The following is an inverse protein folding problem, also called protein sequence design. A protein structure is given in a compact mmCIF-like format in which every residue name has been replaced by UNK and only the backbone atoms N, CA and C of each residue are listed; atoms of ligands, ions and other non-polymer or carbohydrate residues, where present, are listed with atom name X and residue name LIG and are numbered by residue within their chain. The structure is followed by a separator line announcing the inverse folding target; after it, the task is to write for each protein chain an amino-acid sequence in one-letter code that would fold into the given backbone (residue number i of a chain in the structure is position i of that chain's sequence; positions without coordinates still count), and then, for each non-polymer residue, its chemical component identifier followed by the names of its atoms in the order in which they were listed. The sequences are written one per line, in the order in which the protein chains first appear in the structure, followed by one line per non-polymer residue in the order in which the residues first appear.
data_IF_092360839053
#
_entry.id   IF_092360839053
#
_cell.length_a   1.000
_cell.length_b   1.000
_cell.length_c   1.000
_cell.angle_alpha   90.00
_cell.angle_beta   90.00
_cell.angle_gamma   90.00
#
_symmetry.space_group_name_H-M   'P 1'
#
loop_
_entity.id
_entity.type
_entity.pdbx_description
1 polymer ?
#
# COMPACT_ATOMS: atom_id res chain seq x y z
N UNK A 1 23.34 -15.97 -16.85
CA UNK A 1 21.54 -16.01 -16.81
C UNK A 1 20.84 -14.97 -16.03
N UNK A 2 20.47 -14.23 -16.60
CA UNK A 2 19.92 -12.66 -16.16
C UNK A 2 18.51 -13.60 -15.29
N UNK A 3 18.21 -12.99 -13.88
CA UNK A 3 17.86 -13.46 -13.14
C UNK A 3 16.19 -12.48 -13.00
N UNK A 4 15.24 -13.11 -13.51
CA UNK A 4 14.27 -12.46 -13.62
C UNK A 4 13.57 -11.60 -12.29
N UNK A 5 13.68 -10.57 -12.30
CA UNK A 5 13.49 -10.05 -11.20
C UNK A 5 11.92 -8.87 -11.02
N UNK A 6 11.28 -9.69 -10.54
CA UNK A 6 9.64 -9.25 -10.90
C UNK A 6 9.70 -7.89 -9.95
N UNK A 7 8.83 -6.63 -9.83
CA UNK A 7 8.38 -5.96 -9.02
C UNK A 7 7.04 -5.58 -8.72
N UNK A 8 6.73 -5.36 -7.85
CA UNK A 8 5.06 -5.17 -7.63
C UNK A 8 5.27 -4.21 -6.32
N UNK A 9 4.39 -3.02 -7.22
CA UNK A 9 4.06 -1.87 -6.40
C UNK A 9 3.04 -2.21 -5.13
N UNK A 10 3.42 -1.73 -4.22
CA UNK A 10 2.59 -1.81 -3.10
C UNK A 10 2.66 -0.23 -2.23
N UNK A 11 1.77 0.76 -2.82
CA UNK A 11 1.86 1.90 -1.93
C UNK A 11 2.82 2.82 -2.12
N UNK A 12 3.52 2.39 -0.99
CA UNK A 12 4.63 3.02 -0.01
C UNK A 12 6.01 1.67 0.22
N UNK A 13 5.93 0.73 -0.53
CA UNK A 13 6.84 -0.09 -0.59
C UNK A 13 6.92 -0.92 -1.79
N UNK A 14 7.39 -1.54 -2.40
CA UNK A 14 7.84 -2.53 -3.59
C UNK A 14 7.74 -4.11 -2.36
N UNK A 15 7.25 -4.43 -3.39
CA UNK A 15 8.01 -6.52 -3.23
C UNK A 15 8.47 -6.38 -4.39
N UNK A 16 9.87 -7.07 -4.04
CA UNK A 16 11.06 -7.30 -4.93
C UNK A 16 11.07 -9.02 -4.99
N UNK A 17 10.17 -9.75 -5.81
CA UNK A 17 10.22 -11.14 -6.12
C UNK A 17 11.38 -11.79 -6.80
N UNK A 18 12.46 -12.54 -6.52
CA UNK A 18 13.99 -13.38 -6.91
C UNK A 18 13.18 -14.54 -6.78
N UNK A 19 13.71 -15.42 -7.76
CA UNK A 19 13.72 -16.60 -7.70
C UNK A 19 13.59 -17.47 -6.18
N UNK A 20 14.40 -17.42 -5.13
CA UNK A 20 14.72 -17.81 -4.30
C UNK A 20 14.54 -17.16 -2.99
N UNK A 21 13.95 -15.56 -3.03
CA UNK A 21 13.93 -14.46 -2.30
C UNK A 21 12.32 -13.22 -3.04
N UNK A 22 12.04 -13.02 -1.89
CA UNK A 22 11.40 -11.91 -1.83
C UNK A 22 11.51 -10.67 -0.55
N UNK A 23 12.09 -9.91 -1.26
CA UNK A 23 12.00 -8.33 -0.56
C UNK A 23 11.21 -7.75 -0.39
N UNK A 24 10.29 -7.41 0.76
CA UNK A 24 9.76 -6.10 0.65
C UNK A 24 10.22 -4.93 1.02
N UNK A 25 10.30 -4.05 0.50
CA UNK A 25 11.11 -2.35 1.04
C UNK A 25 10.30 -1.31 0.81
N UNK A 26 10.85 -0.47 1.38
CA UNK A 26 10.32 0.79 1.35
C UNK A 26 10.99 1.73 -0.33
N UNK A 27 9.53 1.88 -1.09
CA UNK A 27 9.67 3.23 -2.33
C UNK A 27 11.12 3.96 -1.39
N UNK A 28 12.16 3.56 -2.58
CA UNK A 28 13.09 4.68 -2.30
C UNK A 28 12.39 6.16 -2.78
N UNK A 29 11.57 6.37 -4.01
CA UNK A 29 11.08 7.64 -4.17
C UNK A 29 10.80 8.62 -2.73
N UNK A 30 10.01 7.98 -1.84
CA UNK A 30 9.08 8.59 -0.62
C UNK A 30 10.28 9.23 0.30
N UNK A 31 11.56 8.79 0.21
CA UNK A 31 12.32 9.30 1.36
C UNK A 31 12.94 10.41 0.59
N UNK A 32 12.89 10.75 -0.93
CA UNK A 32 13.94 11.89 -1.07
C UNK A 32 12.92 13.03 -1.01
N UNK A 33 11.48 13.14 -1.10
CA UNK A 33 10.75 13.87 -1.00
C UNK A 33 11.42 15.29 0.44
N UNK A 34 11.31 14.39 1.45
CA UNK A 34 10.99 14.76 2.80
C UNK A 34 12.81 15.03 3.32
N UNK A 35 13.25 14.52 2.69
CA UNK A 35 14.63 14.82 2.66
C UNK A 35 15.31 16.37 2.21
N UNK A 36 14.94 16.03 0.84
CA UNK A 36 15.12 17.42 0.28
C UNK A 36 14.17 18.76 0.73
N UNK A 37 13.45 18.39 1.61
CA UNK A 37 12.49 19.65 2.63
C UNK A 37 13.49 19.56 3.64
N UNK A 38 14.02 18.33 4.42
CA UNK A 38 14.71 18.57 5.26
C UNK A 38 16.36 20.02 4.78
N UNK A 39 17.02 19.28 3.77
CA UNK A 39 17.72 20.25 3.28
C UNK A 39 17.51 21.77 2.99
N UNK A 40 16.14 21.75 2.56
CA UNK A 40 15.97 23.34 1.89
C UNK A 40 15.64 24.50 3.51
N UNK A 41 15.42 23.41 4.18
CA UNK A 41 14.80 23.98 5.42
C UNK A 41 16.17 24.57 6.24
N UNK A 42 17.54 23.31 6.66
CA UNK A 42 18.63 23.71 7.28
C UNK A 42 19.14 24.54 6.19
N UNK A 43 19.12 24.54 4.99
CA UNK A 43 19.49 25.78 4.47
C UNK A 43 18.97 27.53 4.37
N UNK A 44 18.06 27.39 5.07
CA UNK A 44 17.53 28.21 4.79
C UNK A 44 17.28 29.34 6.72
N UNK A 45 18.06 27.95 7.56
CA UNK A 45 18.07 28.66 8.99
C UNK A 45 19.83 29.16 8.80
N UNK A 46 20.53 28.19 8.08
CA UNK A 46 21.92 28.69 7.63
C UNK A 46 21.72 30.13 7.20
N UNK A 47 21.33 30.48 6.25
CA UNK A 47 21.71 31.99 5.67
C UNK A 47 20.92 32.86 6.90
N UNK A 48 20.08 32.48 7.77
CA UNK A 48 19.33 33.30 8.71
C UNK A 48 21.11 33.41 9.98
N UNK A 49 21.45 32.60 10.15
CA UNK A 49 22.93 32.55 11.09
C UNK A 49 23.37 33.04 10.41
N UNK A 50 24.06 33.26 9.29
CA UNK A 50 25.39 33.85 8.82
C UNK A 50 24.73 34.86 8.11
N UNK A 51 23.98 35.33 8.03
CA UNK A 51 23.49 36.55 7.40
C UNK A 51 22.72 37.41 8.20
N UNK A 52 22.15 37.02 9.64
CA UNK A 52 21.12 37.67 10.83
C UNK A 52 21.43 39.26 11.04
N UNK A 53 22.55 39.81 10.93
CA UNK A 53 23.15 40.98 11.33
C UNK A 53 23.42 41.98 9.98
N UNK A 54 22.98 41.96 8.65
CA UNK A 54 22.68 42.13 7.69
C UNK A 54 21.50 41.87 6.92
N UNK A 55 20.63 41.52 7.75
CA UNK A 55 19.32 41.07 6.91
C UNK A 55 18.02 42.55 7.82
N UNK A 56 17.49 42.78 6.67
CA UNK A 56 15.92 43.71 7.63
C UNK A 56 14.97 42.16 8.63
N UNK A 57 14.46 43.32 9.51
CA UNK A 57 13.65 42.02 10.19
C UNK A 57 12.43 41.59 9.17
N UNK A 58 11.97 42.06 8.04
CA UNK A 58 10.79 41.65 7.18
C UNK A 58 11.87 40.52 6.24
N UNK A 59 12.96 40.65 6.03
CA UNK A 59 13.48 39.31 5.68
C UNK A 59 13.92 38.13 6.24
N UNK A 60 14.14 38.66 7.44
CA UNK A 60 14.53 37.82 8.30
C UNK A 60 13.09 36.25 8.86
N UNK A 61 11.79 37.51 8.78
CA UNK A 61 10.85 36.74 9.02
C UNK A 61 9.88 35.75 7.94
N UNK A 62 10.49 36.53 6.34
CA UNK A 62 10.30 35.95 5.59
C UNK A 62 11.19 34.45 4.99
N UNK A 63 12.02 34.13 5.46
CA UNK A 63 13.09 33.08 5.69
C UNK A 63 12.21 32.24 6.72
N UNK A 64 12.66 32.55 7.99
CA UNK A 64 12.50 31.94 9.13
C UNK A 64 11.03 31.33 9.01
N UNK A 65 9.91 31.60 8.55
CA UNK A 65 8.46 31.58 8.35
C UNK A 65 8.31 30.21 8.16
N UNK A 66 8.95 29.94 6.22
CA UNK A 66 8.98 28.84 5.38
C UNK A 66 10.08 27.90 6.14
N UNK A 67 11.21 28.18 6.76
CA UNK A 67 12.16 26.95 7.07
C UNK A 67 11.65 26.42 8.68
N UNK A 68 10.61 27.63 9.32
CA UNK A 68 10.03 26.62 10.90
C UNK A 68 8.81 26.31 10.11
N UNK A 69 8.56 26.21 9.04
CA UNK A 69 7.03 24.97 8.48
C UNK A 69 7.81 24.14 8.05
N UNK A 70 8.73 24.04 7.01
CA UNK A 70 8.69 23.01 6.62
C UNK A 70 10.00 21.96 7.13
N UNK A 71 10.08 22.31 8.03
CA UNK A 71 10.90 21.43 9.28
C UNK A 71 10.50 20.35 9.37
N UNK A 72 9.29 20.83 10.41
CA UNK A 72 8.46 19.68 11.26
C UNK A 72 7.95 18.63 10.07
N UNK A 73 7.61 19.20 8.63
CA UNK A 73 6.88 18.60 7.94
C UNK A 73 7.62 16.97 7.13
N UNK A 74 8.89 17.94 6.64
CA UNK A 74 9.77 17.45 6.39
C UNK A 74 10.80 16.01 7.53
N UNK A 75 10.92 16.64 8.73
CA UNK A 75 11.26 15.77 9.71
C UNK A 75 10.01 14.70 9.94
N UNK A 76 8.85 14.85 9.70
CA UNK A 76 8.17 13.95 9.67
C UNK A 76 7.09 12.68 9.01
N UNK A 77 7.76 13.33 7.84
CA UNK A 77 7.91 12.44 6.03
C UNK A 77 8.88 11.66 6.32
N UNK A 78 10.16 12.60 7.12
CA UNK A 78 11.40 11.29 7.09
C UNK A 78 11.06 10.29 7.93
N UNK A 79 10.71 10.57 8.99
CA UNK A 79 10.23 9.58 10.27
C UNK A 79 8.97 8.76 9.82
N UNK A 80 8.27 8.99 9.07
CA UNK A 80 6.99 7.99 8.25
C UNK A 80 7.66 7.42 6.98
N UNK A 81 8.34 7.55 6.22
CA UNK A 81 9.47 7.24 5.05
C UNK A 81 10.24 5.96 5.27
N UNK A 82 11.03 6.14 7.03
CA UNK A 82 11.82 5.31 7.41
C UNK A 82 11.28 4.10 8.13
N UNK A 83 10.08 4.41 9.09
CA UNK A 83 9.63 3.59 10.26
C UNK A 83 9.01 2.58 9.48
N UNK A 84 9.50 1.17 9.33
CA UNK A 84 8.66 0.59 8.72
C UNK A 84 9.06 -1.20 8.58
N UNK A 85 8.32 -2.20 8.80
CA UNK A 85 8.39 -3.36 8.75
C UNK A 85 9.38 -3.40 7.43
N UNK A 86 10.57 -4.85 7.60
CA UNK A 86 11.17 -4.96 6.30
C UNK A 86 10.61 -6.58 6.46
N UNK A 87 10.10 -6.97 5.29
CA UNK A 87 10.18 -8.36 5.05
C UNK A 87 10.93 -8.86 4.29
N UNK A 88 11.82 -10.18 4.19
CA UNK A 88 12.35 -11.00 3.88
C UNK A 88 12.06 -12.45 3.86
N UNK A 89 11.65 -12.91 2.50
CA UNK A 89 11.20 -14.56 2.45
C UNK A 89 12.27 -15.03 1.73
N UNK A 90 13.29 -15.75 2.50
CA UNK A 90 14.07 -16.56 1.86
C UNK A 90 13.79 -18.20 2.03
N UNK A 91 13.43 -18.75 0.80
CA UNK A 91 13.87 -19.97 0.25
C UNK A 91 14.28 -20.98 0.94
N UNK A 92 15.94 -20.42 0.67
CA UNK A 92 16.78 -21.27 1.19
C UNK A 92 17.35 -21.70 2.24
N UNK A 93 16.42 -20.65 3.30
CA UNK A 93 16.48 -20.64 4.80
C UNK A 93 15.49 -21.11 5.72
N UNK A 94 13.95 -21.35 4.93
CA UNK A 94 12.77 -21.85 4.94
C UNK A 94 12.15 -21.36 6.27
N UNK A 95 12.36 -19.79 5.81
CA UNK A 95 12.06 -18.68 7.03
C UNK A 95 11.94 -17.55 6.17
N UNK A 96 10.56 -16.60 7.24
CA UNK A 96 10.46 -15.37 6.81
C UNK A 96 10.92 -14.49 7.62
N UNK A 97 11.89 -13.52 7.88
CA UNK A 97 12.02 -12.39 8.81
C UNK A 97 11.43 -11.19 8.51
N UNK A 98 10.79 -11.35 9.60
CA UNK A 98 10.29 -10.33 9.59
C UNK A 98 10.75 -8.88 10.85
N UNK A 99 10.88 -7.93 9.99
CA UNK A 99 12.15 -6.93 10.76
C UNK A 99 11.29 -5.50 11.04
N UNK A 100 10.85 -5.15 12.31
CA UNK A 100 9.85 -3.99 12.73
C UNK A 100 11.24 -3.68 13.13
N UNK A 101 12.00 -2.02 12.36
CA UNK A 101 12.89 -1.35 12.61
C UNK A 101 12.40 0.41 12.34
N UNK A 102 13.76 1.06 12.74
CA UNK A 102 14.04 2.11 11.50
C UNK A 102 14.87 2.20 10.93
N UNK A 103 14.82 2.76 9.62
CA UNK A 103 15.85 2.87 8.79
C UNK A 103 16.35 1.83 8.01
N UNK A 104 15.55 0.91 8.35
CA UNK A 104 16.57 -0.88 7.94
C UNK A 104 18.08 -0.92 8.72
N UNK A 105 18.22 -0.22 9.60
CA UNK A 105 19.53 -0.40 10.52
C UNK A 105 19.18 -1.39 11.62
N UNK A 106 18.18 -2.53 11.29
CA UNK A 106 18.09 -3.39 12.55
C UNK A 106 18.12 -2.97 13.97
N UNK A 107 17.73 -2.09 13.86
CA UNK A 107 17.11 -1.50 15.42
C UNK A 107 15.95 -2.00 15.51
N UNK A 108 15.19 -2.88 16.03
CA UNK A 108 14.06 -3.00 16.26
C UNK A 108 14.18 -4.37 16.73
N UNK A 109 12.83 -5.14 17.05
CA UNK A 109 12.30 -6.46 17.20
C UNK A 109 12.32 -7.31 15.91
N UNK A 110 13.56 -8.27 15.90
CA UNK A 110 13.19 -9.05 14.83
C UNK A 110 12.52 -10.25 15.44
N UNK A 111 11.23 -11.07 14.40
CA UNK A 111 10.98 -12.43 14.28
C UNK A 111 11.48 -13.17 13.35
N UNK A 112 11.69 -14.15 13.57
CA UNK A 112 11.95 -14.99 12.28
C UNK A 112 10.52 -16.31 12.23
N UNK A 113 10.35 -16.54 11.22
CA UNK A 113 8.98 -17.21 11.39
C UNK A 113 9.32 -18.37 10.04
N UNK A 114 9.71 -19.41 10.29
CA UNK A 114 10.02 -20.74 9.92
C UNK A 114 8.95 -21.11 9.21
N UNK A 115 8.79 -21.69 7.68
CA UNK A 115 7.60 -21.76 6.81
C UNK A 115 6.32 -22.45 7.60
N UNK A 116 7.26 -24.01 8.15
CA UNK A 116 6.26 -24.21 8.79
C UNK A 116 5.50 -24.49 10.30
N UNK A 117 6.08 -23.14 10.27
CA UNK A 117 5.07 -22.31 11.39
C UNK A 117 3.58 -21.34 10.67
N UNK A 118 3.88 -21.19 9.34
CA UNK A 118 2.42 -20.51 8.59
C UNK A 118 1.32 -21.60 8.53
N UNK A 119 0.51 -21.07 8.81
CA UNK A 119 -0.80 -21.95 8.55
C UNK A 119 -1.23 -21.44 6.71
N UNK A 120 -1.85 -20.34 7.00
CA UNK A 120 -1.56 -19.76 5.63
C UNK A 120 -1.32 -18.15 5.33
N UNK A 121 -1.58 -17.52 4.42
CA UNK A 121 -1.81 -15.98 3.53
C UNK A 121 -3.15 -16.06 3.36
N UNK A 122 -3.32 -15.17 4.04
CA UNK A 122 -4.53 -14.47 3.70
C UNK A 122 -4.65 -12.99 3.40
N UNK A 123 -5.53 -12.66 2.47
CA UNK A 123 -5.73 -11.78 2.15
C UNK A 123 -7.35 -11.05 2.07
N UNK A 124 -6.86 -9.99 3.23
CA UNK A 124 -8.02 -9.52 4.06
C UNK A 124 -8.23 -8.21 3.24
N UNK A 125 -9.82 -8.04 3.49
CA UNK A 125 -10.33 -6.36 3.13
C UNK A 125 -9.82 -5.87 4.48
N UNK A 126 -9.01 -4.85 4.53
CA UNK A 126 -8.75 -3.94 5.72
C UNK A 126 -9.92 -3.02 5.55
N UNK A 127 -11.23 -3.24 6.69
CA UNK A 127 -11.80 -1.78 7.12
C UNK A 127 -11.12 -0.64 7.74
N UNK A 128 -11.14 0.47 7.12
CA UNK A 128 -11.02 1.59 7.25
C UNK A 128 -11.61 2.19 8.35
N UNK A 129 -12.87 1.56 8.74
CA UNK A 129 -13.57 2.06 9.69
C UNK A 129 -15.12 2.80 8.89
N UNK A 130 -15.90 2.82 9.20
CA UNK A 130 -17.40 3.20 9.24
C UNK A 130 -17.29 4.86 9.31
N UNK A 131 -16.85 5.48 8.20
CA UNK A 131 -17.50 6.71 8.79
C UNK A 131 -18.22 7.46 9.82
N UNK A 132 -17.97 8.04 11.10
CA UNK A 132 -18.65 8.17 12.20
C UNK A 132 -20.44 8.85 11.92
N UNK A 133 -20.85 8.02 11.80
CA UNK A 133 -22.68 8.28 11.28
C UNK A 133 -23.48 9.88 11.76
N UNK A 134 -23.13 10.40 10.70
CA UNK A 134 -23.48 11.86 11.03
C UNK A 134 -21.95 12.64 10.49
N UNK A 135 -20.94 12.48 10.68
CA UNK A 135 -20.30 13.16 10.34
C UNK A 135 -19.99 13.59 8.26
N UNK A 136 -19.03 14.79 7.90
CA UNK A 136 -19.37 15.17 6.54
C UNK A 136 -18.59 13.67 5.90
N UNK A 137 -19.00 13.42 5.12
CA UNK A 137 -18.43 12.01 4.37
C UNK A 137 -16.91 12.16 4.21
N UNK A 138 -15.92 10.94 4.30
CA UNK A 138 -14.29 11.04 3.88
C UNK A 138 -14.45 12.10 2.74
N UNK A 139 -13.34 12.85 2.86
CA UNK A 139 -12.44 13.62 1.84
C UNK A 139 -12.55 12.45 0.47
N UNK A 140 -11.64 11.40 1.24
CA UNK A 140 -11.19 10.26 0.02
C UNK A 140 -11.77 9.00 0.67
N UNK A 141 -12.97 8.47 0.09
CA UNK A 141 -13.14 7.34 -0.28
C UNK A 141 -11.79 6.39 -0.81
N UNK A 142 -11.35 5.37 0.50
CA UNK A 142 -10.66 4.37 -0.27
C UNK A 142 -10.69 2.76 0.22
N UNK A 143 -10.36 2.31 -0.42
CA UNK A 143 -10.59 0.42 0.05
C UNK A 143 -9.23 0.25 0.27
N UNK A 144 -8.73 -0.97 0.87
CA UNK A 144 -7.43 -1.44 1.61
C UNK A 144 -7.85 -2.70 1.76
N UNK A 145 -6.76 -3.80 2.03
CA UNK A 145 -6.58 -4.77 1.88
C UNK A 145 -5.14 -5.01 2.21
N UNK A 146 -4.97 -6.17 3.60
CA UNK A 146 -4.20 -6.35 4.21
C UNK A 146 -3.86 -7.97 3.91
N UNK A 147 -2.37 -8.06 3.69
CA UNK A 147 -1.43 -9.20 3.24
C UNK A 147 -1.28 -9.63 4.94
N UNK A 148 -1.77 -11.07 5.23
CA UNK A 148 -1.63 -11.03 6.36
C UNK A 148 -0.98 -12.42 7.05
N UNK A 149 0.25 -12.92 7.29
CA UNK A 149 0.37 -14.13 7.80
C UNK A 149 -0.39 -14.98 8.84
N UNK A 150 -0.98 -15.64 8.62
CA UNK A 150 -1.75 -16.52 10.04
C UNK A 150 -0.43 -17.21 9.99
N UNK A 151 -0.35 -17.91 11.48
CA UNK A 151 0.47 -18.67 12.32
C UNK A 151 -0.25 -19.44 12.82
N UNK A 152 0.67 -20.78 12.68
CA UNK A 152 -0.30 -21.62 13.56
C UNK A 152 -0.69 -21.89 15.18
N UNK A 153 0.13 -20.35 15.62
CA UNK A 153 -0.32 -20.31 16.90
C UNK A 153 -1.29 -19.61 17.05
N UNK A 154 -2.24 -19.47 15.61
CA UNK A 154 -3.38 -18.12 15.94
C UNK A 154 -2.99 -16.57 15.97
N UNK A 155 -1.37 -16.74 15.79
CA UNK A 155 -1.02 -15.23 15.73
C UNK A 155 -1.11 -14.41 14.09
N UNK A 156 -1.54 -13.31 13.83
CA UNK A 156 -1.77 -12.67 12.66
C UNK A 156 -0.44 -11.80 12.59
N UNK A 157 -0.22 -11.86 11.38
CA UNK A 157 0.90 -10.34 11.45
C UNK A 157 0.86 -9.70 9.74
N UNK A 158 0.36 -8.56 10.28
CA UNK A 158 0.10 -7.82 8.68
C UNK A 158 1.52 -7.41 7.80
N UNK A 159 1.86 -7.97 7.08
CA UNK A 159 3.05 -8.23 5.74
C UNK A 159 2.78 -7.15 5.25
N UNK A 160 2.12 -6.36 4.16
CA UNK A 160 2.25 -5.30 3.58
C UNK A 160 0.21 -5.15 3.06
N UNK A 161 0.33 -3.87 3.29
CA UNK A 161 -1.50 -3.06 2.96
C UNK A 161 -1.13 -2.69 1.67
N UNK A 162 -2.11 -2.48 0.72
CA UNK A 162 -2.29 -1.85 -0.66
C UNK A 162 -3.35 -0.86 -0.31
N UNK A 163 -3.71 0.41 -0.93
CA UNK A 163 -4.65 0.86 -0.52
C UNK A 163 -5.18 1.24 -2.02
N UNK A 164 -6.12 1.65 -2.47
CA UNK A 164 -6.80 2.13 -3.65
C UNK A 164 -7.98 3.44 -3.71
N UNK A 165 -8.09 4.22 -4.25
CA UNK A 165 -9.63 4.93 -4.01
C UNK A 165 -10.78 4.40 -4.82
N UNK A 166 -12.05 4.26 -3.86
CA UNK A 166 -13.10 3.53 -4.23
C UNK A 166 -13.95 4.63 -5.43
N UNK A 167 -12.92 3.63 -6.69
CA UNK A 167 -13.49 4.10 -8.12
C UNK A 167 -13.15 3.00 -8.44
N UNK A 168 -13.95 1.89 -9.36
CA UNK A 168 -14.16 0.36 -10.14
C UNK A 168 -13.02 0.71 -10.29
N UNK A 169 -12.75 1.06 -11.23
CA UNK A 169 -10.94 0.74 -12.20
C UNK A 169 -9.81 0.66 -11.20
N UNK A 170 -9.42 1.39 -10.07
CA UNK A 170 -8.83 1.60 -9.28
C UNK A 170 -8.60 0.27 -8.09
N UNK A 171 -10.10 0.06 -7.47
CA UNK A 171 -9.88 -1.02 -6.90
C UNK A 171 -9.81 -2.18 -7.45
N UNK A 172 -10.15 -2.85 -8.82
CA UNK A 172 -9.92 -3.52 -9.30
C UNK A 172 -8.24 -3.95 -9.65
N UNK A 173 -7.24 -2.99 -9.97
CA UNK A 173 -5.75 -2.27 -10.03
C UNK A 173 -5.14 -2.94 -8.87
N UNK A 174 -6.05 -1.91 -7.67
CA UNK A 174 -5.57 -2.24 -6.05
C UNK A 174 -5.75 -3.99 -5.86
N UNK A 175 -6.64 -4.26 -6.03
CA UNK A 175 -6.90 -5.45 -5.79
C UNK A 175 -6.14 -6.61 -6.33
N UNK A 176 -5.73 -6.35 -7.58
CA UNK A 176 -5.12 -7.09 -8.86
C UNK A 176 -3.45 -7.26 -8.17
N UNK A 177 -2.79 -6.34 -7.64
CA UNK A 177 -1.55 -5.86 -7.04
C UNK A 177 -1.36 -6.67 -5.61
N UNK A 178 -2.33 -6.02 -4.99
CA UNK A 178 -2.53 -7.13 -3.74
C UNK A 178 -2.72 -8.68 -3.86
N UNK A 179 -3.39 -9.65 -4.36
CA UNK A 179 -3.47 -10.60 -4.61
C UNK A 179 -2.20 -10.99 -5.22
N UNK A 180 -1.60 -10.66 -6.36
CA UNK A 180 -0.61 -11.06 -6.98
C UNK A 180 0.46 -11.04 -6.11
N UNK A 181 0.47 -9.77 -5.21
CA UNK A 181 1.68 -10.02 -3.88
C UNK A 181 1.76 -11.00 -3.07
N UNK A 182 0.38 -11.69 -2.26
CA UNK A 182 0.05 -12.01 -1.68
C UNK A 182 0.57 -13.85 -2.38
N UNK A 183 -0.39 -14.17 -3.56
CA UNK A 183 0.32 -15.40 -4.30
C UNK A 183 1.58 -15.24 -4.78
N UNK A 184 2.46 -14.38 -4.53
CA UNK A 184 3.88 -14.58 -4.69
C UNK A 184 4.48 -15.22 -3.46
N UNK A 185 4.02 -14.45 -2.34
CA UNK A 185 4.38 -14.84 -0.75
C UNK A 185 3.85 -16.16 -0.92
N UNK A 186 2.93 -16.70 -1.10
CA UNK A 186 2.13 -17.81 -0.85
C UNK A 186 2.69 -18.97 -1.96
N UNK A 187 3.32 -18.97 -3.02
CA UNK A 187 3.92 -20.27 -3.65
C UNK A 187 5.35 -19.73 -3.21
N UNK A 188 5.89 -18.60 -2.58
CA UNK A 188 7.24 -19.12 -2.46
C UNK A 188 7.36 -19.93 -0.62
N UNK A 189 6.71 -19.52 0.33
CA UNK A 189 6.43 -20.32 1.21
C UNK A 189 5.60 -21.55 1.59
N UNK A 190 4.90 -22.09 -0.05
CA UNK A 190 3.83 -23.16 0.02
C UNK A 190 2.95 -23.37 0.91
N UNK A 191 2.50 -22.08 1.31
CA UNK A 191 1.41 -21.97 1.93
C UNK A 191 0.15 -21.74 1.57
N UNK A 192 -0.82 -21.84 1.72
CA UNK A 192 -1.80 -21.96 1.50
C UNK A 192 -2.91 -20.39 1.32
N UNK A 193 -3.55 -19.63 -0.57
CA UNK A 193 -3.80 -18.14 0.00
C UNK A 193 -5.55 -19.04 0.36
N UNK A 194 -5.66 -18.05 1.56
CA UNK A 194 -7.02 -17.97 1.43
C UNK A 194 -7.56 -16.19 1.67
N UNK A 195 -8.60 -16.18 0.59
CA UNK A 195 -9.16 -14.86 0.02
C UNK A 195 -10.28 -14.57 1.25
N UNK A 196 -10.88 -13.61 1.95
CA UNK A 196 -11.43 -13.10 2.89
C UNK A 196 -12.70 -13.10 2.38
N UNK A 197 -13.87 -14.11 2.53
CA UNK A 197 -15.24 -14.27 2.51
C UNK A 197 -16.35 -12.61 1.19
N UNK A 198 -15.65 -11.98 2.34
CA UNK A 198 -16.28 -10.60 2.10
C UNK A 198 -16.19 -9.91 0.21
N UNK A 199 -14.76 -10.87 -0.05
CA UNK A 199 -14.29 -10.17 -1.24
C UNK A 199 -15.25 -11.37 -2.41
N UNK A 200 -15.51 -12.93 -1.85
CA UNK A 200 -16.00 -13.94 -2.76
C UNK A 200 -17.53 -13.51 -2.78
N UNK A 201 -17.87 -12.75 -1.77
CA UNK A 201 -19.40 -12.57 -2.13
C UNK A 201 -19.49 -11.36 -3.34
N UNK A 202 -18.67 -10.32 -3.11
CA UNK A 202 -18.85 -9.64 -4.82
C UNK A 202 -18.67 -10.32 -6.18
N UNK A 203 -17.74 -11.05 -5.87
CA UNK A 203 -16.91 -11.61 -6.98
C UNK A 203 -18.03 -12.35 -7.81
N UNK A 204 -19.11 -13.39 -6.81
CA UNK A 204 -20.39 -14.49 -7.20
C UNK A 204 -21.59 -13.38 -7.46
N UNK A 205 -21.68 -12.51 -6.79
CA UNK A 205 -22.74 -11.35 -7.31
C UNK A 205 -22.62 -10.41 -8.72
N UNK A 206 -21.39 -10.09 -9.19
CA UNK A 206 -21.06 -9.68 -10.45
C UNK A 206 -21.65 -10.77 -11.50
N UNK A 207 -21.09 -12.12 -11.29
CA UNK A 207 -21.16 -13.22 -12.22
C UNK A 207 -22.38 -13.50 -12.19
N UNK A 208 -23.19 -13.27 -11.19
CA UNK A 208 -25.10 -13.86 -11.15
C UNK A 208 -25.38 -13.25 -11.87
N UNK A 209 -25.22 -11.54 -11.57
CA UNK A 209 -26.37 -10.32 -12.20
C UNK A 209 -25.99 -10.63 -14.06
N UNK A 210 -24.44 -10.87 -14.44
CA UNK A 210 -24.13 -11.10 -15.83
C UNK A 210 -24.65 -12.44 -16.46
N UNK A 211 -24.74 -13.02 -15.48
CA UNK A 211 -25.79 -14.72 -16.27
C UNK A 211 -27.52 -14.22 -16.78
N UNK A 212 -28.01 -13.51 -15.55
CA UNK A 212 -29.19 -13.28 -15.35
C UNK A 212 -30.23 -12.29 -16.37
N UNK A 213 -28.95 -11.88 -17.31
CA UNK A 213 -29.83 -10.42 -18.08
C UNK A 213 -30.43 -11.54 -19.72
N UNK A 214 -31.88 -11.50 -19.34
CA UNK A 214 -32.41 -12.18 -20.42
C UNK A 214 -32.70 -11.44 -21.87
N UNK A 215 -31.73 -12.12 -22.86
CA UNK A 215 -32.55 -11.38 -24.22
C UNK A 215 -33.03 -11.15 -24.40
N UNK A 216 -33.82 -9.53 -24.65
CA UNK A 216 -34.83 -9.06 -25.17
C UNK A 216 -35.56 -9.80 -26.27
N UNK A 217 -36.57 -10.01 -26.34
CA UNK A 217 -37.59 -10.55 -27.27
C UNK A 217 -37.59 -9.43 -28.44
N UNK A 218 -37.25 -9.44 -29.28
CA UNK A 218 -37.29 -8.42 -30.57
C UNK A 218 -38.65 -7.89 -30.79
N UNK A 219 -38.54 -6.69 -30.48
CA UNK A 219 -39.59 -5.66 -31.47
C UNK A 219 -40.03 -6.16 -32.89
N UNK A 220 -41.45 -7.22 -32.70
CA UNK A 220 -41.52 -7.45 -34.32
C UNK A 220 -41.99 -5.95 -34.63
N UNK A 221 -41.28 -5.44 -35.45
CA UNK A 221 -42.51 -4.39 -36.60
C UNK A 221 -43.84 -4.82 -36.89
N UNK A 222 -44.52 -3.65 -36.62
CA UNK A 222 -45.75 -3.42 -36.93
C UNK A 222 -46.05 -2.35 -38.45
N UNK A 223 -45.80 -3.18 -39.49
CA UNK A 223 -46.50 -2.28 -40.92
C UNK A 223 -47.38 -1.39 -40.53
N UNK A 224 -47.68 -0.24 -41.29
CA UNK A 224 -48.97 0.59 -40.78
C UNK A 224 -49.27 0.40 -42.37
N UNK A 225 -50.84 -0.17 -42.58
CA UNK A 225 -50.80 0.28 -44.04
C UNK A 225 -51.31 1.95 -44.71
N UNK A 226 -50.93 2.31 -46.00
CA UNK A 226 -51.39 3.32 -46.31
C UNK A 226 -53.22 3.31 -46.83
N UNK A 227 -53.96 4.03 -46.34
CA UNK A 227 -55.33 4.34 -46.99
C UNK A 227 -55.77 5.36 -46.87
N UNK A 228 -55.62 6.20 -48.04
CA UNK A 228 -56.84 7.40 -48.53
C UNK A 228 -56.28 8.81 -48.16
#
# INVERSE_FOLDING_TARGET
MSQEVRRIPLDRRVLVVREHRIDLRPERGAVLFPLTGLLISGALFAIIILFASSLSATALALILLPGLLLAPFSAMGLVYSIIGASVVVEKEKQSIRFQQGVLGLGIGTMELIPFWKIEHIELADFDLGEAPKGGPPPVLDLRAWDIVIQKTSGKRMSVAQVMAANVTDLIDEGFARAHEAAEAIAAMTEARLEITAALEEETEEVSEEAAVKPARPGEHGHAEPAAR
#
